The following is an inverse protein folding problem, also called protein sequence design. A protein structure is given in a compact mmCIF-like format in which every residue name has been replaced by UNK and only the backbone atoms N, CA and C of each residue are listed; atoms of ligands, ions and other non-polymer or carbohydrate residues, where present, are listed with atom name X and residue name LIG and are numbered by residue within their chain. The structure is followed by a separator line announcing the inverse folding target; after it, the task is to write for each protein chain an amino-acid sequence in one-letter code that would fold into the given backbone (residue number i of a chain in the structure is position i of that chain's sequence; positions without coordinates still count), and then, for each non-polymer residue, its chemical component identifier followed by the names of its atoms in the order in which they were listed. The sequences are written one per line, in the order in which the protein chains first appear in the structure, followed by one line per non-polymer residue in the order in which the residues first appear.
data_IF_868558726103
#
_entry.id   IF_868558726103
#
_cell.length_a   1.000
_cell.length_b   1.000
_cell.length_c   1.000
_cell.angle_alpha   90.00
_cell.angle_beta   90.00
_cell.angle_gamma   90.00
#
_symmetry.space_group_name_H-M   'P 1'
#
loop_
_entity.id
_entity.type
_entity.pdbx_description
1 polymer ?
#
# COMPACT_ATOMS: atom_id res chain seq x y z
N UNK A 1 -0.62 -10.43 13.87
CA UNK A 1 0.03 -10.98 12.84
C UNK A 1 -1.10 -11.03 11.40
N UNK A 2 -2.01 -10.35 11.61
CA UNK A 2 -3.08 -9.72 10.74
C UNK A 2 -3.85 -8.94 10.58
N UNK A 3 -3.82 -8.15 9.64
CA UNK A 3 -4.44 -6.91 9.55
C UNK A 3 -6.46 -7.39 9.95
N UNK A 4 -6.41 -8.42 9.11
CA UNK A 4 -8.38 -8.79 8.94
C UNK A 4 -8.57 -9.43 11.11
N UNK A 5 -9.84 -8.61 11.17
CA UNK A 5 -9.79 -8.51 12.21
C UNK A 5 -10.98 -10.58 12.49
N UNK A 6 -10.83 -10.66 13.95
CA UNK A 6 -11.60 -12.15 13.89
C UNK A 6 -12.76 -11.77 13.50
N UNK A 7 -13.53 -13.03 12.73
CA UNK A 7 -14.84 -12.87 12.44
C UNK A 7 -15.26 -12.58 10.61
N UNK A 8 -14.42 -12.06 10.20
CA UNK A 8 -14.31 -10.91 8.72
C UNK A 8 -13.81 -12.18 8.04
N UNK A 9 -13.24 -13.32 8.28
CA UNK A 9 -13.18 -14.31 7.54
C UNK A 9 -13.28 -15.23 8.01
N UNK A 10 -14.58 -15.95 7.39
CA UNK A 10 -15.32 -17.65 8.07
C UNK A 10 -14.96 -18.56 7.45
N UNK A 11 -14.89 -18.79 5.88
CA UNK A 11 -14.29 -20.27 5.13
C UNK A 11 -12.76 -20.66 4.82
N UNK A 12 -12.59 -22.07 4.92
CA UNK A 12 -11.17 -22.00 4.46
C UNK A 12 -10.72 -21.31 3.39
N UNK A 13 -11.42 -20.89 2.57
CA UNK A 13 -11.05 -20.28 1.12
C UNK A 13 -10.32 -19.12 1.20
N UNK A 14 -10.93 -17.94 2.33
CA UNK A 14 -10.62 -16.74 3.02
C UNK A 14 -9.46 -16.74 3.18
N UNK A 15 -9.44 -17.65 4.36
CA UNK A 15 -8.25 -17.99 5.53
C UNK A 15 -7.15 -18.32 4.40
N UNK A 16 -6.94 -18.77 3.81
CA UNK A 16 -5.90 -19.15 2.76
C UNK A 16 -5.50 -18.00 1.89
N UNK A 17 -6.46 -17.62 1.38
CA UNK A 17 -6.22 -16.39 0.30
C UNK A 17 -5.72 -15.02 1.37
N UNK A 18 -5.99 -14.89 2.79
CA UNK A 18 -5.24 -13.60 3.63
C UNK A 18 -3.88 -14.20 3.60
N UNK A 19 -3.59 -15.66 4.25
CA UNK A 19 -2.38 -15.86 4.16
C UNK A 19 -1.45 -15.83 2.64
N UNK A 20 -1.99 -16.25 1.83
CA UNK A 20 -1.15 -15.68 0.71
C UNK A 20 -1.14 -14.85 0.21
N UNK A 21 -1.85 -13.68 1.05
CA UNK A 21 -1.45 -12.39 0.21
C UNK A 21 -0.78 -11.54 1.62
N UNK A 22 -0.74 -12.38 2.55
CA UNK A 22 0.37 -11.81 4.03
C UNK A 22 1.79 -12.12 3.31
N UNK A 23 1.50 -13.16 3.19
CA UNK A 23 3.24 -14.21 2.98
C UNK A 23 3.62 -13.28 1.81
N UNK A 24 2.91 -13.16 0.65
CA UNK A 24 3.12 -12.19 -0.52
C UNK A 24 3.75 -10.80 -0.16
N UNK A 25 2.98 -10.54 0.66
CA UNK A 25 3.76 -8.91 0.77
C UNK A 25 5.11 -9.12 1.99
N UNK A 26 5.27 -10.05 2.39
CA UNK A 26 6.30 -10.15 3.80
C UNK A 26 7.32 -10.67 2.83
N UNK A 27 7.49 -11.44 1.74
CA UNK A 27 8.33 -12.34 1.23
C UNK A 27 8.41 -12.12 0.16
N UNK A 28 7.45 -12.19 -0.87
CA UNK A 28 7.45 -11.89 -2.93
C UNK A 28 7.35 -10.58 -2.74
N UNK A 29 7.04 -9.70 -2.63
CA UNK A 29 7.27 -8.26 -2.59
C UNK A 29 8.86 -7.40 -2.42
N UNK A 30 9.64 -8.37 -1.82
CA UNK A 30 11.22 -8.00 -1.69
C UNK A 30 11.93 -8.97 -2.94
N UNK A 31 11.11 -9.75 -3.41
CA UNK A 31 11.82 -10.38 -4.78
C UNK A 31 12.02 -9.40 -5.58
N UNK A 32 13.32 -9.91 -6.69
CA UNK A 32 14.08 -8.41 -7.15
C UNK A 32 13.89 -9.34 -9.18
N UNK A 33 14.30 -10.57 -8.77
CA UNK A 33 13.52 -11.36 -10.35
C UNK A 33 12.72 -12.33 -10.31
N UNK A 34 12.36 -12.80 -11.39
CA UNK A 34 11.34 -13.80 -11.69
C UNK A 34 11.74 -15.11 -11.28
N UNK A 35 12.96 -15.18 -11.03
CA UNK A 35 13.39 -16.89 -10.61
C UNK A 35 12.73 -17.14 -9.32
N UNK A 36 13.40 -16.34 -8.46
CA UNK A 36 12.77 -16.57 -6.82
C UNK A 36 11.52 -16.36 -6.96
N UNK A 37 10.73 -15.46 -7.50
CA UNK A 37 9.38 -14.85 -7.73
C UNK A 37 8.59 -16.36 -7.98
N UNK A 38 8.81 -17.00 -9.17
CA UNK A 38 8.40 -18.13 -9.41
C UNK A 38 8.54 -19.19 -8.44
N UNK A 39 9.86 -19.25 -7.61
CA UNK A 39 10.22 -20.36 -6.64
C UNK A 39 9.17 -20.21 -5.48
N UNK A 40 8.89 -18.41 -5.16
CA UNK A 40 8.14 -18.66 -3.73
C UNK A 40 6.49 -18.91 -4.17
N UNK A 41 6.15 -18.54 -5.14
CA UNK A 41 4.69 -18.98 -5.64
C UNK A 41 4.63 -20.69 -6.06
N UNK A 42 5.73 -21.53 -6.43
CA UNK A 42 5.77 -23.28 -5.80
C UNK A 42 5.40 -23.67 -4.51
N UNK A 43 6.15 -22.80 -3.81
CA UNK A 43 5.80 -23.13 -2.35
C UNK A 43 4.82 -22.90 -1.63
N UNK A 44 4.58 -21.58 -2.21
CA UNK A 44 2.67 -21.37 -1.63
C UNK A 44 2.30 -22.43 -2.09
N UNK A 45 2.00 -22.64 -3.85
CA UNK A 45 1.37 -23.76 -3.85
C UNK A 45 1.43 -25.06 -3.18
N UNK A 46 2.46 -25.99 -2.72
CA UNK A 46 2.53 -27.01 -2.13
C UNK A 46 1.93 -26.63 -1.03
N UNK A 47 2.07 -25.73 -0.08
CA UNK A 47 1.51 -25.41 1.06
C UNK A 47 0.10 -25.45 1.02
N UNK A 48 -0.84 -24.89 0.00
CA UNK A 48 -1.97 -24.91 -0.44
C UNK A 48 -2.28 -26.05 -0.51
N UNK A 49 -1.60 -26.92 -1.15
CA UNK A 49 -2.24 -28.50 -1.77
C UNK A 49 -2.07 -29.40 -0.23
N UNK A 50 -0.88 -29.17 0.59
CA UNK A 50 -0.48 -29.71 1.89
C UNK A 50 -1.37 -29.65 3.06
N UNK A 51 -1.96 -28.52 3.13
CA UNK A 51 -2.34 -28.10 4.27
C UNK A 51 -4.10 -27.34 4.21
N UNK A 52 -4.50 -26.93 2.80
CA UNK A 52 -5.56 -26.70 2.72
C UNK A 52 -6.47 -27.40 1.82
N UNK A 53 -5.79 -28.16 0.53
CA UNK A 53 -6.30 -29.49 0.12
C UNK A 53 -6.60 -28.82 -1.17
N UNK A 54 -5.56 -27.84 -1.67
CA UNK A 54 -6.31 -26.63 -2.66
C UNK A 54 -4.89 -27.06 -3.65
N UNK A 55 -5.27 -27.56 -5.25
CA UNK A 55 -4.43 -27.65 -6.26
C UNK A 55 -4.38 -26.52 -6.78
N UNK A 56 -3.56 -25.84 -6.65
CA UNK A 56 -3.12 -24.48 -7.59
C UNK A 56 -1.75 -24.88 -8.14
N UNK A 57 -1.60 -23.84 -9.68
CA UNK A 57 -0.50 -23.94 -9.74
C UNK A 57 0.07 -22.81 -9.96
N UNK A 58 1.50 -23.05 -9.15
CA UNK A 58 2.16 -21.40 -9.45
C UNK A 58 1.48 -20.26 -10.07
N UNK A 59 1.49 -20.32 -11.56
CA UNK A 59 0.73 -19.01 -12.63
C UNK A 59 -0.10 -18.77 -12.13
N UNK A 60 -1.13 -19.52 -10.76
CA UNK A 60 -2.27 -18.91 -10.43
C UNK A 60 -2.70 -17.41 -9.86
N UNK A 61 -1.01 -17.39 -9.02
CA UNK A 61 -0.69 -16.31 -8.41
C UNK A 61 -0.45 -15.02 -9.36
N UNK A 62 -0.08 -15.26 -10.31
CA UNK A 62 0.51 -14.14 -11.35
C UNK A 62 -0.76 -13.86 -12.40
N UNK A 63 -1.73 -14.91 -12.47
CA UNK A 63 -3.27 -14.22 -13.17
C UNK A 63 -3.97 -14.32 -12.67
N UNK A 64 -4.16 -14.21 -11.45
CA UNK A 64 -5.41 -13.99 -10.32
C UNK A 64 -4.54 -13.71 -9.20
N UNK A 65 -4.31 -12.02 -8.99
CA UNK A 65 -3.53 -11.52 -7.92
C UNK A 65 -4.74 -11.61 -7.07
N UNK A 66 -4.23 -11.91 -5.52
CA UNK A 66 -4.92 -11.56 -4.28
C UNK A 66 -4.74 -10.73 -4.09
N UNK A 67 -5.76 -9.51 -3.91
CA UNK A 67 -5.53 -8.36 -3.03
C UNK A 67 -6.48 -8.01 -1.97
N UNK A 68 -5.77 -7.73 -0.74
CA UNK A 68 -6.63 -7.20 0.38
C UNK A 68 -6.59 -5.65 0.81
N UNK A 69 -7.63 -4.99 1.17
CA UNK A 69 -7.56 -3.60 2.11
C UNK A 69 -8.50 -3.52 2.18
N UNK A 70 -8.43 -2.16 2.66
CA UNK A 70 -9.36 -1.65 3.93
C UNK A 70 -10.09 -0.26 3.33
N UNK A 71 -9.71 0.16 1.74
CA UNK A 71 -9.85 1.69 1.80
C UNK A 71 -11.34 1.57 0.73
N UNK A 72 -11.95 0.33 0.26
CA UNK A 72 -13.30 -0.03 -0.43
C UNK A 72 -14.45 0.76 -0.46
N UNK A 73 -14.71 0.97 0.91
CA UNK A 73 -15.48 1.73 1.28
C UNK A 73 -15.52 3.37 1.43
N UNK A 74 -15.52 3.89 0.66
CA UNK A 74 -15.39 5.33 0.39
C UNK A 74 -16.40 6.30 1.85
N UNK A 75 -15.24 7.07 2.07
CA UNK A 75 -16.10 7.75 3.63
C UNK A 75 -15.88 7.52 4.81
N UNK A 76 -15.99 6.04 4.87
CA UNK A 76 -16.00 5.33 6.17
C UNK A 76 -15.10 5.89 7.02
N UNK A 77 -14.95 6.28 8.51
CA UNK A 77 -13.78 6.90 9.20
C UNK A 77 -12.87 5.18 8.98
N UNK A 78 -11.54 5.36 9.69
CA UNK A 78 -10.83 4.65 9.62
C UNK A 78 -11.06 3.45 10.31
N UNK A 79 -11.72 3.25 11.85
CA UNK A 79 -12.28 2.72 12.77
C UNK A 79 -13.52 1.58 12.13
N UNK A 80 -14.00 2.48 11.04
CA UNK A 80 -15.03 1.19 10.55
C UNK A 80 -14.60 0.62 9.24
N UNK A 81 -13.40 0.67 8.51
CA UNK A 81 -13.01 0.00 7.56
C UNK A 81 -12.45 -0.93 7.96
N UNK A 82 -12.48 -1.94 6.97
CA UNK A 82 -12.77 -2.96 6.95
C UNK A 82 -11.44 -4.00 6.03
N UNK A 83 -10.76 -4.49 6.45
CA UNK A 83 -9.74 -5.07 5.62
C UNK A 83 -10.05 -6.47 5.29
N UNK A 84 -10.27 -6.52 4.08
CA UNK A 84 -11.03 -7.66 2.93
C UNK A 84 -10.42 -7.79 1.90
N UNK A 85 -10.89 -9.10 1.18
CA UNK A 85 -10.92 -9.23 0.13
C UNK A 85 -11.30 -8.51 -1.04
N UNK A 86 -10.47 -8.00 -2.06
CA UNK A 86 -10.80 -7.57 -2.86
C UNK A 86 -10.66 -7.85 -4.18
N UNK A 87 -11.75 -8.37 -4.71
CA UNK A 87 -12.33 -9.45 -5.74
C UNK A 87 -12.72 -8.81 -7.21
N UNK A 88 -12.86 -7.87 -7.28
CA UNK A 88 -13.59 -7.10 -8.04
C UNK A 88 -12.69 -5.92 -8.59
N UNK A 89 -11.59 -5.95 -9.82
CA UNK A 89 -10.96 -5.02 -10.49
C UNK A 89 -11.52 -3.74 -11.06
N UNK A 90 -13.07 -3.63 -11.47
CA UNK A 90 -13.52 -2.46 -11.85
C UNK A 90 -14.15 -1.94 -10.86
N UNK A 91 -14.35 -2.20 -9.61
CA UNK A 91 -14.51 -1.65 -8.35
C UNK A 91 -13.45 -1.05 -7.69
N UNK A 92 -12.40 -1.22 -7.76
CA UNK A 92 -10.92 -1.32 -7.01
C UNK A 92 -10.96 0.14 -7.77
N UNK A 93 -10.88 -0.05 -9.09
CA UNK A 93 -10.21 1.34 -10.05
C UNK A 93 -11.33 2.43 -9.46
N UNK A 94 -12.45 2.05 -9.79
CA UNK A 94 -13.53 3.16 -9.63
C UNK A 94 -12.82 3.98 -8.52
N UNK A 95 -13.59 3.20 -7.02
CA UNK A 95 -13.11 3.87 -5.69
C UNK A 95 -11.49 4.57 -5.72
N UNK A 96 -10.78 3.78 -6.34
CA UNK A 96 -9.29 4.47 -6.47
C UNK A 96 -9.41 6.12 -6.96
N UNK A 97 -10.17 6.10 -8.48
CA UNK A 97 -10.59 6.99 -9.21
C UNK A 97 -11.07 8.28 -8.12
N UNK A 98 -12.58 8.20 -7.24
CA UNK A 98 -13.01 8.85 -6.30
C UNK A 98 -12.17 9.23 -5.94
N UNK A 99 -11.20 8.56 -4.75
CA UNK A 99 -10.13 9.28 -4.04
C UNK A 99 -9.21 9.83 -4.18
N UNK A 100 -8.92 9.39 -6.21
CA UNK A 100 -8.31 10.94 -6.71
C UNK A 100 -8.46 12.07 -7.05
N UNK A 101 -10.10 12.10 -6.77
CA UNK A 101 -10.90 13.57 -7.38
C UNK A 101 -10.76 13.89 -6.25
N UNK A 102 -11.20 13.36 -5.33
CA UNK A 102 -11.28 14.25 -3.74
C UNK A 102 -10.25 14.53 -3.77
N UNK A 103 -9.07 14.16 -3.98
CA UNK A 103 -7.49 14.81 -3.87
C UNK A 103 -7.71 15.58 -4.61
N UNK A 104 -7.79 15.59 -5.74
CA UNK A 104 -7.98 16.79 -6.68
C UNK A 104 -8.59 17.89 -6.24
N UNK A 105 -9.53 17.90 -5.70
CA UNK A 105 -10.51 18.88 -5.19
C UNK A 105 -10.04 19.59 -4.46
N UNK A 106 -9.61 18.88 -2.90
CA UNK A 106 -8.94 19.35 -1.80
C UNK A 106 -7.57 20.24 -1.90
N UNK A 107 -6.43 19.66 -3.17
CA UNK A 107 -5.28 20.04 -3.36
C UNK A 107 -5.13 20.90 -4.50
N UNK A 108 -4.99 22.11 -4.77
CA UNK A 108 -4.73 22.78 -5.73
C UNK A 108 -3.81 22.49 -7.08
N UNK A 109 -2.69 21.52 -6.48
CA UNK A 109 -2.15 21.02 -7.87
C UNK A 109 -2.66 19.69 -8.64
N UNK A 110 -3.38 19.17 -9.22
CA UNK A 110 -3.94 18.74 -10.10
C UNK A 110 -2.65 17.29 -10.48
N UNK A 111 -3.55 16.32 -9.71
CA UNK A 111 -2.44 15.01 -9.94
C UNK A 111 -3.07 14.21 -10.69
N UNK A 112 -2.68 13.87 -12.38
CA UNK A 112 -3.17 12.39 -13.08
C UNK A 112 -2.19 11.73 -12.87
N UNK A 113 -3.01 10.72 -12.24
CA UNK A 113 -2.74 9.30 -12.29
C UNK A 113 -3.57 8.13 -13.00
N UNK A 114 -2.58 7.48 -13.65
CA UNK A 114 -3.56 6.40 -14.43
C UNK A 114 -2.91 4.84 -13.05
N UNK A 115 -4.28 3.88 -12.86
CA UNK A 115 -3.63 3.02 -12.10
C UNK A 115 -3.49 1.84 -12.88
N UNK A 116 -2.10 1.35 -12.18
CA UNK A 116 -1.89 -0.07 -13.11
C UNK A 116 -1.71 -1.65 -11.95
N UNK A 117 -2.26 -2.44 -12.11
CA UNK A 117 -1.91 -3.74 -11.89
C UNK A 117 -0.62 -4.01 -11.04
N UNK A 118 0.08 -3.31 -10.82
CA UNK A 118 1.74 -3.09 -10.46
C UNK A 118 1.91 -2.29 -9.14
N UNK A 119 1.79 -2.82 -8.06
CA UNK A 119 2.38 -2.26 -6.99
C UNK A 119 3.36 -2.97 -5.98
N UNK A 120 4.38 -3.16 -5.67
CA UNK A 120 4.96 -3.65 -4.21
C UNK A 120 4.70 -2.96 -3.12
N UNK A 121 4.50 -3.32 -2.10
CA UNK A 121 3.35 -3.15 -0.45
C UNK A 121 3.90 -3.40 0.65
N UNK A 122 5.01 -2.20 1.47
CA UNK A 122 5.39 -2.47 2.40
C UNK A 122 5.69 -1.27 3.08
N UNK A 123 6.51 -0.84 4.25
CA UNK A 123 6.75 0.30 4.13
C UNK A 123 8.09 0.97 3.13
N UNK A 124 7.36 2.18 2.53
CA UNK A 124 7.59 2.03 0.92
C UNK A 124 9.06 2.54 0.77
N UNK A 125 9.59 1.76 0.82
CA UNK A 125 11.06 2.82 0.07
C UNK A 125 11.31 2.36 -1.52
N UNK A 126 10.36 3.33 -2.13
CA UNK A 126 9.80 3.20 -3.34
C UNK A 126 10.96 3.71 -4.15
N UNK A 127 12.09 2.68 -5.08
CA UNK A 127 12.93 2.53 -5.56
C UNK A 127 12.51 2.58 -7.16
N UNK A 128 12.76 3.63 -7.93
CA UNK A 128 12.44 3.75 -9.11
C UNK A 128 13.05 5.01 -9.73
N UNK A 129 12.85 4.84 -11.20
CA UNK A 129 13.48 5.98 -12.38
C UNK A 129 12.60 7.09 -11.80
N UNK A 130 13.26 8.52 -11.74
CA UNK A 130 12.26 9.76 -12.13
C UNK A 130 10.91 9.57 -13.28
N UNK A 131 10.04 9.85 -12.70
CA UNK A 131 9.20 10.28 -13.34
C UNK A 131 7.91 8.78 -13.24
N UNK A 132 8.22 8.06 -12.24
CA UNK A 132 7.29 6.86 -12.37
C UNK A 132 5.88 7.21 -11.43
N UNK A 133 5.74 8.68 -10.96
CA UNK A 133 4.77 9.05 -10.40
C UNK A 133 4.68 8.71 -8.84
N UNK A 134 5.72 8.11 -8.04
CA UNK A 134 6.22 7.63 -6.70
C UNK A 134 5.80 8.52 -5.66
N UNK A 135 6.41 9.94 -5.64
CA UNK A 135 5.51 11.10 -5.20
C UNK A 135 4.26 11.31 -4.73
N UNK A 136 3.42 10.83 -6.12
CA UNK A 136 1.71 11.56 -5.92
C UNK A 136 1.17 10.56 -5.74
N UNK A 137 1.62 9.23 -5.97
CA UNK A 137 1.05 8.15 -5.25
C UNK A 137 1.25 7.65 -4.13
N UNK A 138 2.32 8.59 -3.49
CA UNK A 138 2.50 8.33 -1.94
C UNK A 138 1.66 9.44 -1.20
N UNK A 139 1.62 10.65 -2.08
CA UNK A 139 0.39 11.76 -1.44
C UNK A 139 -0.81 10.85 -1.81
N UNK A 140 -1.19 10.66 -2.97
CA UNK A 140 -2.67 9.86 -2.71
C UNK A 140 -2.86 9.17 -1.60
N UNK A 141 -2.08 7.67 -1.56
CA UNK A 141 -2.43 7.02 -0.34
C UNK A 141 -1.98 7.62 0.92
N UNK A 142 -1.59 8.26 0.95
CA UNK A 142 -1.82 9.54 2.55
C UNK A 142 -2.81 9.88 2.77
N UNK A 143 -3.38 10.77 1.80
CA UNK A 143 -4.78 10.96 1.75
C UNK A 143 -6.00 10.48 1.89
N UNK A 144 -5.40 9.27 1.03
CA UNK A 144 -6.53 7.98 2.07
C UNK A 144 -6.64 7.26 2.66
N UNK A 145 -5.55 7.79 3.60
CA UNK A 145 -5.35 6.55 4.93
C UNK A 145 -5.11 8.06 6.19
N UNK A 146 -5.97 9.41 5.44
CA UNK A 146 -6.12 10.58 6.29
C UNK A 146 -4.64 10.74 6.96
N UNK A 147 -3.80 11.07 6.39
CA UNK A 147 -2.46 11.18 7.15
C UNK A 147 -2.18 12.54 6.20
N UNK A 148 -1.50 13.26 7.25
CA UNK A 148 -0.55 14.67 6.38
C UNK A 148 0.74 14.17 5.62
N UNK A 149 0.90 14.34 4.71
CA UNK A 149 2.78 14.20 4.05
C UNK A 149 2.84 15.74 4.56
N UNK A 150 4.45 15.33 5.04
CA UNK A 150 5.49 16.55 5.66
C UNK A 150 6.38 15.70 4.31
N UNK A 151 6.92 17.04 3.75
CA UNK A 151 8.23 16.65 2.79
C UNK A 151 8.95 18.41 3.33
N UNK A 152 10.18 18.17 3.32
CA UNK A 152 11.51 19.05 3.30
C UNK A 152 11.41 19.43 1.99
N UNK A 153 11.47 20.80 1.59
CA UNK A 153 11.54 21.82 0.66
C UNK A 153 13.16 22.31 1.03
N UNK A 154 13.76 21.75 0.06
CA UNK A 154 15.33 22.26 -0.27
C UNK A 154 15.76 24.02 -0.43
N UNK A 155 15.94 24.59 0.39
CA UNK A 155 16.49 26.25 -0.08
C UNK A 155 17.84 26.24 -0.32
N UNK A 156 18.46 27.02 -0.74
CA UNK A 156 19.90 27.81 -0.64
C UNK A 156 20.42 28.03 0.57
N UNK A 157 21.29 27.27 0.93
CA UNK A 157 21.64 27.65 2.43
C UNK A 157 21.00 26.48 3.60
N UNK A 158 20.13 25.19 2.81
CA UNK A 158 19.60 24.32 4.02
C UNK A 158 21.14 23.85 4.43
N UNK A 159 20.58 23.70 5.99
CA UNK A 159 21.88 23.14 6.78
C UNK A 159 21.35 22.02 7.49
N UNK A 160 22.62 21.66 8.59
CA UNK A 160 21.95 20.64 9.91
C UNK A 160 21.43 21.15 10.62
N UNK A 161 21.16 22.49 10.64
CA UNK A 161 20.36 23.21 11.45
C UNK A 161 18.70 22.85 11.30
N UNK A 162 18.60 23.56 10.16
CA UNK A 162 17.33 23.54 9.79
C UNK A 162 16.72 22.34 9.40
N UNK A 163 17.63 20.90 8.92
CA UNK A 163 17.25 20.03 9.21
C UNK A 163 16.56 19.75 10.46
N UNK A 164 17.15 19.89 11.60
CA UNK A 164 17.19 19.64 12.86
C UNK A 164 15.52 20.62 13.23
N UNK A 165 15.49 21.40 12.35
CA UNK A 165 14.34 22.79 12.90
C UNK A 165 12.88 21.65 12.08
N UNK A 166 13.28 21.09 11.14
CA UNK A 166 12.26 20.25 10.12
C UNK A 166 11.40 18.93 10.77
N UNK A 167 12.61 18.69 11.64
CA UNK A 167 12.38 17.25 12.19
C UNK A 167 11.64 17.94 13.44
N UNK A 168 12.24 18.26 14.13
CA UNK A 168 11.34 18.90 15.29
C UNK A 168 9.85 19.61 14.81
N UNK A 169 9.80 20.48 13.71
CA UNK A 169 8.42 20.61 13.66
C UNK A 169 7.00 19.11 13.16
N UNK A 170 8.15 18.32 12.74
CA UNK A 170 7.51 16.72 12.23
C UNK A 170 7.33 16.15 13.36
N UNK A 171 8.28 16.41 14.03
CA UNK A 171 7.59 15.00 15.89
C UNK A 171 7.06 15.97 16.51
N UNK A 172 6.61 17.99 16.72
CA UNK A 172 5.99 18.19 17.13
C UNK A 172 4.08 17.60 16.61
N UNK A 173 3.89 17.94 15.62
CA UNK A 173 3.13 17.36 14.69
C UNK A 173 2.58 15.76 15.06
N UNK A 174 3.72 15.03 14.98
CA UNK A 174 3.43 13.68 14.91
C UNK A 174 3.29 13.33 16.56
N UNK A 175 4.16 13.53 17.13
CA UNK A 175 4.33 12.89 18.78
C UNK A 175 3.13 13.56 19.78
N UNK A 176 3.12 15.22 19.70
CA UNK A 176 2.40 16.27 20.45
C UNK A 176 1.25 16.56 20.31
N UNK A 177 1.04 16.74 18.91
CA UNK A 177 -0.07 16.98 18.46
C UNK A 177 -1.09 15.66 18.05
N UNK A 178 -0.41 14.19 18.09
CA UNK A 178 -1.46 12.99 17.67
C UNK A 178 -1.25 12.92 16.19
N UNK A 179 -0.79 13.69 15.14
CA UNK A 179 -1.19 13.00 13.61
C UNK A 179 -1.04 12.48 13.11
N UNK A 180 -1.59 11.54 12.65
CA UNK A 180 -0.89 10.13 11.45
C UNK A 180 0.02 11.27 10.57
N UNK A 181 0.84 11.02 10.38
CA UNK A 181 2.14 11.89 9.49
C UNK A 181 2.87 11.06 8.95
N UNK A 182 2.84 11.35 6.95
CA UNK A 182 3.76 10.86 6.19
C UNK A 182 5.04 11.44 6.13
N UNK A 183 6.19 11.04 6.05
CA UNK A 183 7.36 11.82 5.93
C UNK A 183 8.05 11.35 4.83
N UNK A 184 7.61 12.27 3.78
CA UNK A 184 8.12 11.80 2.10
C UNK A 184 9.54 12.43 2.04
N UNK A 185 10.56 11.80 1.87
CA UNK A 185 11.75 12.07 1.19
C UNK A 185 11.72 11.74 -0.12
N UNK A 186 12.58 12.92 -0.73
CA UNK A 186 12.85 13.30 -2.33
C UNK A 186 14.52 13.03 -2.77
N UNK A 187 14.29 12.41 -3.92
CA UNK A 187 16.03 12.69 -4.18
C UNK A 187 16.15 13.89 -5.10
N UNK A 188 15.37 15.17 -4.72
CA UNK A 188 15.99 16.05 -5.35
C UNK A 188 15.89 17.52 -4.38
#
# INVERSE_FOLDING_TARGET
MLQCEPGTVRDQTGIFRLFCHECQRVFHDRLINNEDKTYFNTIVSEMASKYFGFNLEPNYFVTKPIIFGDFIKVGAEKADRLYEDLTDPDKIRAVLQDYLDDYNMTFSKETKLVFFQDAERGNALLVGVGGTGKQSLTRLAAHMCGMRCFQIELSRGYNYDSFHEDLRRLFKMAGVEGKDMVFLFTDT
#
